data_IF_064726138888
#
_entry.id   IF_064726138888
#
_cell.length_a   1.000
_cell.length_b   1.000
_cell.length_c   1.000
_cell.angle_alpha   90.00
_cell.angle_beta   90.00
_cell.angle_gamma   90.00
#
_symmetry.space_group_name_H-M   'P 1'
#
loop_
_entity.id
_entity.type
_entity.pdbx_description
1 polymer ?
#
# COMPACT_ATOMS: atom_id res chain seq x y z
N UNK A 1 12.71 24.45 -61.14
CA UNK A 1 13.14 22.57 -60.55
C UNK A 1 13.58 23.12 -59.72
N UNK A 2 13.20 22.28 -58.81
CA UNK A 2 12.22 21.80 -58.59
C UNK A 2 12.64 20.65 -57.16
N UNK A 3 11.66 20.76 -55.56
CA UNK A 3 11.77 19.79 -54.96
C UNK A 3 12.94 19.61 -53.70
N UNK A 4 12.80 20.23 -52.53
CA UNK A 4 12.99 19.87 -51.84
C UNK A 4 12.49 20.21 -50.48
N UNK A 5 11.48 18.74 -50.40
CA UNK A 5 10.17 18.66 -50.22
C UNK A 5 10.70 18.34 -48.40
N UNK A 6 10.08 18.91 -47.07
CA UNK A 6 9.52 18.38 -45.94
C UNK A 6 10.30 17.08 -45.20
N UNK A 7 11.61 16.38 -44.64
CA UNK A 7 11.60 15.33 -44.68
C UNK A 7 12.41 15.36 -42.84
N UNK A 8 11.07 15.85 -42.17
CA UNK A 8 11.77 15.96 -40.47
C UNK A 8 10.48 16.37 -39.76
N UNK A 9 9.61 15.92 -39.88
CA UNK A 9 7.75 15.37 -39.21
C UNK A 9 7.03 13.97 -39.39
N UNK A 10 7.88 13.00 -39.11
CA UNK A 10 7.58 11.88 -39.08
C UNK A 10 7.88 10.63 -38.37
N UNK A 11 8.70 11.17 -37.10
CA UNK A 11 9.42 10.07 -36.32
C UNK A 11 9.06 9.89 -35.22
N UNK A 12 7.91 11.22 -34.81
CA UNK A 12 6.62 11.26 -33.54
C UNK A 12 5.57 10.81 -33.25
N UNK A 13 5.11 10.10 -34.61
CA UNK A 13 3.83 9.95 -34.60
C UNK A 13 3.44 8.28 -34.93
N UNK A 14 4.67 7.21 -34.67
CA UNK A 14 4.13 5.76 -35.05
C UNK A 14 4.59 5.23 -33.65
N UNK A 15 4.45 5.62 -32.65
CA UNK A 15 4.25 4.55 -31.60
C UNK A 15 2.76 4.29 -30.92
N UNK A 16 1.70 4.04 -31.98
CA UNK A 16 -0.08 3.28 -31.93
C UNK A 16 0.52 1.80 -32.49
N UNK A 17 1.00 1.42 -32.21
CA UNK A 17 0.52 -0.15 -32.30
C UNK A 17 -0.52 -0.86 -32.37
N UNK A 18 -1.30 -0.91 -33.07
CA UNK A 18 -2.64 -1.75 -33.37
C UNK A 18 -2.81 -2.91 -32.17
N UNK A 19 -3.58 -2.03 -31.33
CA UNK A 19 -4.33 -2.45 -29.92
C UNK A 19 -5.91 -2.02 -30.08
N UNK A 20 -6.74 -2.95 -30.34
CA UNK A 20 -7.80 -3.06 -30.77
C UNK A 20 -8.93 -2.15 -29.93
N UNK A 21 -8.64 -2.11 -28.32
CA UNK A 21 -9.07 -1.04 -27.53
C UNK A 21 -8.19 -0.79 -26.65
N UNK A 22 -7.62 0.95 -26.88
CA UNK A 22 -6.79 1.32 -25.82
C UNK A 22 -7.36 0.98 -24.33
N UNK A 23 -6.81 0.62 -23.33
CA UNK A 23 -7.78 1.47 -22.01
C UNK A 23 -6.56 2.06 -21.53
N UNK A 24 -7.00 3.49 -20.57
CA UNK A 24 -6.09 4.54 -20.46
C UNK A 24 -6.66 4.47 -18.89
N UNK A 25 -5.58 4.61 -17.95
CA UNK A 25 -5.78 4.46 -16.77
C UNK A 25 -4.24 5.41 -16.18
N UNK A 26 -4.56 6.65 -15.81
CA UNK A 26 -3.96 8.01 -15.26
C UNK A 26 -4.28 8.46 -14.46
N UNK A 27 -5.13 7.73 -13.38
CA UNK A 27 -5.82 8.89 -12.43
C UNK A 27 -7.38 8.42 -11.99
N UNK A 28 -7.37 9.15 -10.81
CA UNK A 28 -9.23 9.54 -11.08
C UNK A 28 -9.34 10.63 -9.97
N UNK A 29 -10.15 12.15 -10.71
CA UNK A 29 -10.21 13.18 -10.21
C UNK A 29 -11.64 13.55 -9.08
N UNK A 30 -11.80 13.90 -8.05
CA UNK A 30 -12.91 13.89 -7.58
C UNK A 30 -13.51 15.12 -8.63
N UNK A 31 -14.89 14.68 -8.78
CA UNK A 31 -16.03 15.43 -9.29
C UNK A 31 -16.81 16.19 -8.14
N UNK A 32 -15.74 17.22 -7.35
CA UNK A 32 -16.77 17.81 -6.62
C UNK A 32 -17.27 19.34 -6.71
N UNK A 33 -17.01 19.81 -7.83
CA UNK A 33 -17.35 21.10 -8.32
C UNK A 33 -18.61 21.04 -8.82
N UNK A 34 -19.43 19.52 -9.50
CA UNK A 34 -20.37 19.98 -9.63
C UNK A 34 -21.84 20.32 -8.32
N UNK A 35 -21.26 19.92 -7.28
CA UNK A 35 -21.73 19.92 -5.46
C UNK A 35 -22.11 21.39 -4.79
N UNK A 36 -21.52 22.11 -5.87
CA UNK A 36 -21.63 23.49 -5.37
C UNK A 36 -21.69 23.55 -4.10
N UNK A 37 -20.14 23.10 -3.49
CA UNK A 37 -19.40 23.30 -2.15
C UNK A 37 -18.95 24.10 -1.51
N UNK A 38 -18.78 25.25 -2.58
CA UNK A 38 -17.98 27.07 -2.35
C UNK A 38 -19.29 27.41 -1.92
N UNK A 39 -20.93 27.37 -2.70
CA UNK A 39 -21.89 28.08 -1.99
C UNK A 39 -21.76 27.68 -0.48
N UNK A 40 -21.99 26.75 0.16
CA UNK A 40 -22.32 26.32 1.59
C UNK A 40 -20.80 26.46 2.02
N UNK A 41 -19.80 26.93 1.96
CA UNK A 41 -18.45 27.17 2.33
C UNK A 41 -17.69 25.75 2.63
N UNK A 42 -18.09 24.79 2.40
CA UNK A 42 -16.86 24.16 2.07
C UNK A 42 -15.40 23.86 1.35
N UNK A 43 -14.47 23.85 2.57
CA UNK A 43 -13.13 23.76 1.81
C UNK A 43 -12.62 23.05 0.51
N UNK A 44 -12.23 23.18 -0.35
CA UNK A 44 -11.25 22.26 -0.91
C UNK A 44 -9.74 22.38 -1.60
N UNK A 45 -9.09 21.29 -1.01
CA UNK A 45 -7.65 21.36 -1.69
C UNK A 45 -7.90 22.09 -2.97
N UNK A 46 -7.11 23.41 -3.29
CA UNK A 46 -7.34 24.14 -4.62
C UNK A 46 -6.49 23.11 -5.92
N UNK A 47 -5.05 22.59 -5.62
CA UNK A 47 -4.85 21.79 -6.63
C UNK A 47 -5.43 20.17 -6.74
N UNK A 48 -6.17 19.54 -5.73
CA UNK A 48 -6.55 18.00 -6.06
C UNK A 48 -7.78 18.82 -5.92
N UNK A 49 -8.67 18.99 -5.98
CA UNK A 49 -10.49 19.03 -5.82
C UNK A 49 -11.24 18.55 -4.71
N UNK A 50 -10.22 17.71 -3.97
CA UNK A 50 -10.60 16.92 -2.69
C UNK A 50 -10.98 17.87 -1.64
N UNK A 51 -12.04 17.42 -0.74
CA UNK A 51 -12.88 17.99 0.73
C UNK A 51 -11.66 17.85 1.65
N UNK A 52 -11.03 19.28 2.30
CA UNK A 52 -10.42 19.22 3.03
C UNK A 52 -10.97 18.92 4.81
N UNK A 53 -10.58 17.98 5.13
CA UNK A 53 -11.12 17.56 6.43
C UNK A 53 -10.42 17.08 7.81
N UNK A 54 -11.05 17.34 8.61
CA UNK A 54 -10.30 17.13 10.42
C UNK A 54 -9.93 15.66 10.65
N UNK A 55 -9.66 14.90 11.81
CA UNK A 55 -9.59 13.55 12.24
C UNK A 55 -10.75 12.83 12.36
N UNK A 56 -11.60 13.81 12.45
CA UNK A 56 -13.11 13.30 12.79
C UNK A 56 -14.07 13.26 11.64
N UNK A 57 -13.34 13.52 10.75
CA UNK A 57 -14.13 13.90 8.87
C UNK A 57 -15.37 14.73 8.50
N UNK A 58 -14.82 16.02 9.77
CA UNK A 58 -15.28 16.95 9.85
C UNK A 58 -14.77 17.84 8.77
N UNK A 59 -16.06 18.31 7.83
CA UNK A 59 -15.23 19.64 6.83
C UNK A 59 -15.30 21.29 7.70
N UNK A 60 -15.12 22.34 6.99
CA UNK A 60 -14.84 23.41 7.13
C UNK A 60 -16.36 23.98 7.80
N UNK A 61 -17.42 23.28 7.70
CA UNK A 61 -18.75 23.31 7.85
C UNK A 61 -19.47 22.11 8.59
N UNK A 62 -19.59 22.97 10.52
CA UNK A 62 -19.72 22.00 11.35
C UNK A 62 -21.01 20.66 10.80
N UNK A 63 -22.25 20.75 10.51
CA UNK A 63 -23.00 19.72 9.90
C UNK A 63 -22.79 19.05 8.20
N UNK A 64 -21.66 19.07 8.26
CA UNK A 64 -21.34 18.40 6.67
C UNK A 64 -20.28 18.05 7.13
N UNK A 65 -19.81 16.79 6.67
CA UNK A 65 -18.82 15.95 6.63
C UNK A 65 -19.02 15.03 5.19
N UNK A 66 -17.48 14.45 5.19
CA UNK A 66 -16.68 14.24 3.65
C UNK A 66 -16.19 12.30 4.24
N UNK A 67 -15.94 11.22 3.81
CA UNK A 67 -15.47 10.31 4.25
C UNK A 67 -15.39 9.69 2.56
N UNK A 68 -13.98 8.37 2.42
CA UNK A 68 -13.99 8.00 1.27
C UNK A 68 -12.80 8.56 0.65
N UNK A 69 -12.99 8.68 -0.90
CA UNK A 69 -11.79 9.01 -1.81
C UNK A 69 -12.20 10.74 -2.02
N UNK A 70 -12.88 10.91 -1.91
CA UNK A 70 -13.46 12.60 -1.17
C UNK A 70 -12.41 12.94 -0.51
N UNK A 71 -11.93 12.88 0.44
CA UNK A 71 -11.50 13.36 1.76
C UNK A 71 -10.27 13.31 1.03
N UNK A 72 -9.35 14.48 1.71
CA UNK A 72 -7.82 14.93 1.98
C UNK A 72 -7.26 14.30 2.31
N UNK A 73 -5.72 13.47 1.77
CA UNK A 73 -5.04 13.01 2.48
C UNK A 73 -5.47 11.52 2.94
N UNK A 74 -6.37 11.03 2.72
CA UNK A 74 -7.07 9.39 3.00
C UNK A 74 -7.07 8.90 1.70
N UNK A 75 -6.64 7.19 2.66
CA UNK A 75 -6.76 6.46 1.74
C UNK A 75 -7.81 5.73 0.77
N UNK A 76 -7.65 5.67 -0.76
CA UNK A 76 -8.72 5.78 -1.58
C UNK A 76 -8.74 4.32 -1.59
N UNK A 77 -9.27 3.59 -0.82
CA UNK A 77 -9.76 2.18 0.09
C UNK A 77 -11.24 2.27 0.30
N UNK A 78 -11.91 1.06 -0.66
CA UNK A 78 -13.35 0.90 0.12
C UNK A 78 -13.74 0.12 1.28
N UNK A 79 -12.47 -0.34 2.02
CA UNK A 79 -12.91 -0.83 3.49
C UNK A 79 -12.50 0.75 4.51
N UNK A 80 -11.61 1.72 4.27
CA UNK A 80 -11.06 2.89 4.93
C UNK A 80 -12.98 3.69 4.30
N UNK A 81 -13.43 3.80 3.37
CA UNK A 81 -14.67 4.38 3.76
C UNK A 81 -15.09 3.77 4.19
N UNK A 82 -15.82 2.61 4.15
CA UNK A 82 -16.82 1.68 5.28
C UNK A 82 -16.86 2.33 6.70
N UNK A 83 -15.45 1.77 7.15
CA UNK A 83 -15.06 1.80 8.75
C UNK A 83 -15.28 3.19 9.33
N UNK A 84 -14.64 4.43 8.31
CA UNK A 84 -14.65 5.85 8.54
C UNK A 84 -16.52 6.28 8.70
N UNK A 85 -17.30 5.68 7.70
CA UNK A 85 -18.58 6.17 7.42
C UNK A 85 -19.31 5.46 8.97
N UNK A 86 -18.78 4.30 9.20
CA UNK A 86 -19.56 3.75 10.75
C UNK A 86 -19.05 4.58 11.69
N UNK A 87 -17.63 5.20 12.29
CA UNK A 87 -17.46 5.49 13.22
C UNK A 87 -17.56 6.80 13.17
N UNK A 88 -17.95 7.76 11.68
CA UNK A 88 -18.69 8.80 12.12
C UNK A 88 -20.29 8.29 12.61
N UNK A 89 -20.78 7.53 11.91
CA UNK A 89 -22.51 7.64 12.21
C UNK A 89 -22.55 6.62 13.65
N UNK A 90 -21.33 6.07 14.71
CA UNK A 90 -21.40 6.08 15.73
C UNK A 90 -21.15 7.26 16.25
N UNK A 91 -20.65 8.08 16.12
CA UNK A 91 -20.35 9.17 17.03
C UNK A 91 -21.45 10.56 16.84
N UNK A 92 -22.00 10.17 15.82
CA UNK A 92 -23.31 11.23 15.73
C UNK A 92 -24.52 10.73 16.31
N UNK A 93 -24.81 9.55 16.58
CA UNK A 93 -25.77 8.58 17.16
C UNK A 93 -25.68 8.36 18.60
N UNK A 94 -24.49 8.41 19.51
CA UNK A 94 -24.19 8.33 20.24
C UNK A 94 -23.06 8.90 20.67
N UNK A 95 -22.46 8.93 22.39
CA UNK A 95 -21.26 9.10 22.98
C UNK A 95 -19.92 8.84 22.59
N UNK A 96 -19.82 8.29 21.47
CA UNK A 96 -18.78 7.72 20.98
C UNK A 96 -17.97 8.39 20.96
N UNK A 97 -16.41 8.40 20.64
CA UNK A 97 -15.54 9.00 20.52
C UNK A 97 -14.27 8.65 19.83
N UNK A 98 -15.08 7.20 18.99
CA UNK A 98 -13.54 6.68 18.47
C UNK A 98 -13.59 7.11 17.24
N UNK A 99 -12.38 7.73 16.67
CA UNK A 99 -11.97 7.97 15.63
C UNK A 99 -11.47 6.70 14.29
N UNK A 100 -11.10 6.95 13.24
CA UNK A 100 -10.61 5.83 12.23
C UNK A 100 -9.25 6.22 12.98
N UNK A 101 -8.72 4.76 12.68
CA UNK A 101 -7.10 5.53 12.72
C UNK A 101 -6.99 4.60 10.85
N UNK A 102 -5.96 5.57 10.38
CA UNK A 102 -5.86 5.46 9.12
C UNK A 102 -4.19 5.56 8.87
N UNK A 103 -3.13 4.86 10.25
CA UNK A 103 -2.00 4.90 10.18
C UNK A 103 -2.09 2.90 9.59
N UNK A 104 -0.89 2.46 9.12
CA UNK A 104 -0.55 1.32 8.84
C UNK A 104 -2.02 0.06 7.86
N UNK A 105 -3.09 1.12 7.31
CA UNK A 105 -4.41 0.66 6.30
C UNK A 105 -3.31 -0.63 5.69
N UNK A 106 -3.45 -2.16 5.29
CA UNK A 106 -3.20 -3.17 5.00
C UNK A 106 -3.68 -2.64 3.69
N UNK A 107 -2.65 -2.56 2.22
CA UNK A 107 -3.26 -2.49 0.93
C UNK A 107 -2.59 -3.52 0.23
N UNK A 108 -3.32 -4.14 -1.00
CA UNK A 108 -3.03 -5.27 -1.78
C UNK A 108 -3.30 -5.02 -3.40
N UNK A 109 -2.55 -4.93 -3.80
CA UNK A 109 -2.45 -4.95 -5.61
C UNK A 109 -2.68 -6.57 -6.74
N UNK A 110 -3.35 -6.85 -6.79
CA UNK A 110 -4.22 -7.71 -7.97
C UNK A 110 -3.47 -8.12 -9.15
N UNK A 111 -2.17 -7.68 -9.12
CA UNK A 111 -1.01 -8.21 -10.57
C UNK A 111 -1.24 -9.89 -10.79
N UNK A 112 -1.00 -10.49 -11.92
CA UNK A 112 -0.84 -12.04 -12.02
C UNK A 112 0.46 -12.57 -10.90
N UNK A 113 0.99 -11.71 -10.26
CA UNK A 113 1.79 -12.14 -9.10
C UNK A 113 1.48 -11.02 -8.34
N UNK A 114 0.63 -11.57 -7.40
CA UNK A 114 0.19 -10.40 -6.42
C UNK A 114 0.88 -9.94 -5.55
N UNK A 115 0.60 -8.62 -4.94
CA UNK A 115 1.98 -7.76 -3.92
C UNK A 115 0.72 -7.52 -2.65
N UNK A 116 1.30 -7.31 -1.46
CA UNK A 116 0.47 -6.63 -0.66
C UNK A 116 1.23 -6.10 0.78
N UNK A 117 1.05 -5.42 1.04
CA UNK A 117 1.81 -4.27 2.23
C UNK A 117 1.08 -3.56 3.62
N UNK A 118 1.55 -3.76 4.60
CA UNK A 118 0.98 -2.84 5.60
C UNK A 118 2.32 -2.18 6.40
N UNK A 119 1.66 -0.95 6.31
CA UNK A 119 2.91 0.00 6.77
C UNK A 119 3.63 0.40 6.12
N UNK A 120 5.23 1.61 6.78
CA UNK A 120 6.16 2.38 6.08
C UNK A 120 6.51 1.37 4.45
N UNK A 121 6.60 1.72 3.29
CA UNK A 121 7.85 1.29 2.78
C UNK A 121 9.29 1.56 3.26
N UNK A 122 10.29 1.44 2.38
CA UNK A 122 11.74 1.09 2.52
C UNK A 122 11.88 3.11 2.98
N UNK A 123 12.02 3.32 1.93
CA UNK A 123 12.55 4.52 1.61
C UNK A 123 11.67 5.75 2.32
N UNK A 124 10.32 5.57 2.71
CA UNK A 124 9.61 6.14 3.48
C UNK A 124 9.94 5.74 5.00
N UNK A 125 10.54 4.75 5.77
CA UNK A 125 11.22 4.42 6.70
C UNK A 125 12.28 5.15 7.29
N UNK A 126 13.03 5.30 6.36
CA UNK A 126 14.57 5.58 6.02
C UNK A 126 14.41 7.23 6.28
N UNK A 127 13.55 7.77 5.06
CA UNK A 127 13.49 9.22 5.18
C UNK A 127 12.80 9.52 6.53
N UNK A 128 11.73 8.95 7.47
CA UNK A 128 11.53 9.00 8.46
C UNK A 128 12.23 8.82 10.02
N UNK A 129 12.76 8.33 9.61
CA UNK A 129 13.84 7.87 10.94
C UNK A 129 15.23 7.67 10.75
N UNK A 130 16.04 8.20 9.47
CA UNK A 130 17.42 7.74 8.70
C UNK A 130 17.32 6.62 8.82
N UNK A 131 18.41 6.34 7.37
CA UNK A 131 18.64 5.41 6.95
C UNK A 131 19.46 3.96 8.05
N UNK A 132 20.49 4.80 9.22
CA UNK A 132 21.09 3.86 10.12
C UNK A 132 19.97 3.69 11.36
N UNK A 133 18.95 4.41 11.13
CA UNK A 133 18.21 3.45 11.96
C UNK A 133 17.24 2.55 11.47
N UNK A 134 17.53 2.07 10.27
CA UNK A 134 16.68 1.00 9.79
C UNK A 134 17.32 -0.26 9.21
N UNK A 135 16.67 -1.38 9.44
CA UNK A 135 17.18 -2.85 9.25
C UNK A 135 15.80 -3.25 8.50
N UNK A 136 15.96 -3.90 7.28
CA UNK A 136 15.81 -4.58 6.00
C UNK A 136 15.62 -6.10 6.28
N UNK A 137 15.10 -6.70 6.85
CA UNK A 137 14.91 -8.70 7.12
C UNK A 137 14.54 -8.79 5.14
N UNK A 138 14.56 -9.76 4.81
CA UNK A 138 14.14 -9.94 3.42
C UNK A 138 14.48 -11.21 2.77
N UNK A 139 13.64 -12.17 2.23
CA UNK A 139 14.29 -13.28 1.26
C UNK A 139 13.31 -13.59 0.12
N UNK A 140 13.67 -14.57 -0.80
CA UNK A 140 13.02 -15.15 -1.81
C UNK A 140 12.78 -16.38 -1.26
N UNK A 141 11.57 -16.70 -1.84
CA UNK A 141 10.86 -17.86 -1.66
C UNK A 141 10.40 -19.10 -2.67
N UNK A 142 9.30 -19.86 -2.65
CA UNK A 142 9.20 -20.88 -3.69
C UNK A 142 7.56 -21.13 -2.89
N UNK A 143 6.69 -21.15 -3.20
CA UNK A 143 5.40 -21.27 -2.87
C UNK A 143 5.19 -23.01 -3.48
N UNK A 144 5.01 -24.17 -2.61
CA UNK A 144 4.80 -25.30 -2.59
C UNK A 144 4.52 -26.06 -3.87
N UNK A 145 3.21 -25.01 -4.00
CA UNK A 145 2.32 -25.59 -5.20
C UNK A 145 3.22 -25.15 -6.59
N UNK A 146 4.14 -24.17 -6.76
CA UNK A 146 4.60 -23.81 -7.92
C UNK A 146 5.74 -25.02 -8.20
N UNK A 147 6.68 -25.33 -7.67
CA UNK A 147 7.31 -26.72 -7.22
C UNK A 147 6.47 -28.16 -8.93
N UNK A 148 5.36 -28.62 -7.92
CA UNK A 148 5.04 -29.75 -8.80
C UNK A 148 4.61 -29.04 -10.11
N UNK A 149 4.14 -27.70 -10.29
CA UNK A 149 3.53 -27.05 -11.69
C UNK A 149 5.17 -26.23 -12.04
N UNK A 150 6.46 -26.59 -11.85
CA UNK A 150 7.23 -26.57 -12.64
C UNK A 150 7.27 -24.19 -13.06
N UNK A 151 6.48 -24.03 -11.67
CA UNK A 151 6.02 -22.20 -12.46
C UNK A 151 7.59 -21.63 -11.47
N UNK A 152 7.69 -20.74 -12.33
CA UNK A 152 9.24 -19.73 -11.87
C UNK A 152 7.86 -18.51 -10.73
N UNK A 153 9.00 -18.99 -9.74
CA UNK A 153 9.13 -18.13 -8.14
C UNK A 153 10.22 -17.20 -7.97
N UNK A 154 11.02 -16.81 -9.22
CA UNK A 154 11.86 -15.98 -9.08
C UNK A 154 11.71 -14.32 -9.00
N UNK A 155 10.39 -14.43 -8.61
CA UNK A 155 10.13 -13.15 -8.10
C UNK A 155 8.79 -12.99 -6.75
N UNK A 156 9.14 -14.05 -6.30
CA UNK A 156 7.64 -14.46 -4.70
C UNK A 156 9.28 -14.03 -3.82
N UNK A 157 8.54 -13.07 -2.76
CA UNK A 157 9.76 -12.23 -2.23
C UNK A 157 9.15 -11.34 -1.52
N UNK A 158 9.79 -11.60 0.15
CA UNK A 158 9.07 -10.64 1.14
C UNK A 158 10.07 -10.07 1.51
N UNK A 159 9.60 -8.88 2.07
CA UNK A 159 10.22 -7.93 3.26
C UNK A 159 9.52 -7.38 4.53
N UNK A 160 10.33 -7.22 6.28
CA UNK A 160 10.23 -6.74 7.11
C UNK A 160 11.22 -5.65 7.35
N UNK A 161 10.61 -4.34 7.08
CA UNK A 161 11.46 -3.41 7.60
C UNK A 161 10.82 -3.07 8.98
N UNK A 162 12.22 -3.01 9.79
CA UNK A 162 12.17 -2.41 11.17
C UNK A 162 12.95 -1.14 11.73
N UNK A 163 12.88 -1.10 12.80
CA UNK A 163 14.13 0.26 13.19
C UNK A 163 14.74 -0.73 13.88
N UNK A 164 15.97 -0.31 14.03
CA UNK A 164 17.32 -0.88 14.91
C UNK A 164 17.38 -0.30 15.83
N UNK A 165 17.82 -1.80 17.02
CA UNK A 165 17.60 -1.33 18.33
C UNK A 165 16.80 -1.05 18.97
N UNK A 166 16.38 -0.90 19.97
CA UNK A 166 15.24 -1.40 21.12
C UNK A 166 14.76 -2.67 20.97
N UNK A 167 13.60 -2.50 20.92
CA UNK A 167 12.77 -3.58 20.72
C UNK A 167 12.57 -4.23 19.27
N UNK A 168 13.56 -3.75 18.49
CA UNK A 168 12.77 -3.37 17.05
C UNK A 168 11.49 -3.83 16.03
N UNK A 169 10.47 -2.65 16.71
CA UNK A 169 9.34 -2.41 16.02
C UNK A 169 9.27 -2.90 14.49
N UNK A 170 8.20 -3.14 14.12
CA UNK A 170 8.17 -3.61 12.64
C UNK A 170 7.43 -2.15 12.12
N UNK A 171 7.94 -1.97 10.60
CA UNK A 171 7.22 -0.51 10.72
C UNK A 171 6.92 -0.73 9.30
N UNK A 172 7.01 -1.89 8.70
CA UNK A 172 6.68 -2.71 6.96
C UNK A 172 6.63 -3.76 7.03
N UNK A 173 5.77 -4.68 6.64
CA UNK A 173 5.49 -5.68 6.16
C UNK A 173 4.97 -5.64 4.49
N UNK A 174 6.23 -6.69 3.53
CA UNK A 174 5.45 -6.07 1.94
C UNK A 174 6.16 -7.90 1.34
N UNK A 175 4.79 -8.26 1.04
CA UNK A 175 4.65 -9.69 0.38
C UNK A 175 4.24 -9.92 -1.47
N UNK A 176 5.20 -10.44 -1.95
CA UNK A 176 5.06 -10.45 -3.37
C UNK A 176 5.11 -12.13 -3.44
N UNK A 177 3.46 -12.61 -3.66
CA UNK A 177 3.29 -13.61 -4.02
C UNK A 177 1.89 -13.92 -4.02
N UNK A 178 1.45 -15.47 -4.47
CA UNK A 178 0.30 -15.85 -4.65
C UNK A 178 -0.71 -15.07 -2.90
N UNK A 179 -1.74 -15.14 -2.62
CA UNK A 179 -2.97 -14.74 -1.98
C UNK A 179 -2.09 -13.81 -1.11
N UNK A 180 -1.65 -12.77 -1.33
CA UNK A 180 -0.79 -11.81 -0.55
C UNK A 180 -1.63 -10.80 0.54
N UNK A 181 -2.90 -10.51 -0.51
CA UNK A 181 -4.11 -9.94 0.35
C UNK A 181 -4.37 -10.89 1.86
N UNK A 182 -4.50 -12.21 1.47
CA UNK A 182 -4.74 -12.98 2.74
C UNK A 182 -3.67 -13.30 3.85
N UNK A 183 -2.59 -12.86 3.31
CA UNK A 183 -1.03 -13.06 4.09
C UNK A 183 -1.23 -11.87 5.00
N UNK A 184 -1.21 -10.58 4.60
CA UNK A 184 -0.81 -9.19 5.30
C UNK A 184 -2.16 -9.51 5.77
N UNK A 185 -3.11 -9.04 5.58
CA UNK A 185 -4.71 -9.42 6.29
C UNK A 185 -4.26 -9.45 7.92
N UNK A 186 -3.72 -10.97 8.03
CA UNK A 186 -2.98 -11.83 9.59
C UNK A 186 -2.53 -10.77 9.82
N UNK A 187 -1.08 -10.36 9.50
CA UNK A 187 -0.18 -9.74 10.09
C UNK A 187 -0.64 -7.90 10.12
N UNK A 188 -1.37 -7.67 9.40
CA UNK A 188 -1.64 -5.44 9.94
C UNK A 188 -2.50 -5.79 11.05
N UNK A 189 -3.07 -6.74 11.75
CA UNK A 189 -3.17 -6.74 13.55
C UNK A 189 -2.32 -6.97 14.52
N UNK A 190 -1.56 -7.81 13.63
CA UNK A 190 0.21 -7.18 14.42
C UNK A 190 0.62 -5.87 14.23
N UNK A 191 0.15 -5.20 13.85
CA UNK A 191 0.56 -3.36 13.54
C UNK A 191 0.01 -2.59 14.72
N UNK A 192 -1.51 -3.11 14.75
CA UNK A 192 -2.11 -2.22 15.64
C UNK A 192 -1.81 -2.75 16.82
N UNK A 193 -1.21 -3.67 17.64
CA UNK A 193 -0.59 -4.20 18.78
C UNK A 193 1.19 -3.99 18.87
N UNK A 194 1.61 -3.32 18.17
CA UNK A 194 3.32 -3.17 18.04
C UNK A 194 4.16 -4.48 18.12
N UNK A 195 3.64 -4.78 16.95
CA UNK A 195 4.69 -6.07 16.41
C UNK A 195 6.02 -6.03 16.95
N UNK A 196 7.11 -6.26 16.60
CA UNK A 196 8.57 -6.30 16.80
C UNK A 196 8.77 -7.58 15.88
N UNK A 197 10.07 -7.39 15.45
CA UNK A 197 10.74 -8.05 15.06
C UNK A 197 10.78 -9.62 15.74
N UNK A 198 11.08 -9.27 17.00
CA UNK A 198 11.17 -10.74 18.08
C UNK A 198 9.86 -11.52 18.27
N UNK A 199 8.54 -10.89 17.69
CA UNK A 199 7.32 -11.46 17.70
C UNK A 199 7.38 -12.02 16.80
N UNK A 200 7.67 -11.81 15.84
CA UNK A 200 7.65 -12.31 14.30
C UNK A 200 8.38 -13.72 14.25
N UNK A 201 9.96 -13.94 15.14
CA UNK A 201 10.67 -14.54 14.96
C UNK A 201 10.17 -16.07 15.85
N UNK A 202 9.57 -15.16 16.81
CA UNK A 202 8.73 -16.20 18.04
C UNK A 202 8.07 -17.31 17.71
N UNK A 203 6.90 -16.52 16.57
CA UNK A 203 5.91 -17.11 16.10
C UNK A 203 6.08 -18.34 15.71
N UNK A 204 5.64 -19.34 15.55
CA UNK A 204 5.25 -21.20 15.40
C UNK A 204 4.74 -21.06 13.54
N UNK A 205 5.71 -21.01 12.63
CA UNK A 205 5.22 -21.00 11.00
C UNK A 205 4.00 -22.34 11.00
N UNK A 206 2.87 -21.57 9.90
CA UNK A 206 2.09 -22.92 9.71
C UNK A 206 2.82 -23.53 8.53
N UNK A 207 3.36 -25.46 8.25
CA UNK A 207 3.37 -25.66 7.23
C UNK A 207 2.92 -27.01 6.40
N UNK A 208 2.72 -26.64 5.44
CA UNK A 208 3.29 -25.58 4.10
C UNK A 208 2.67 -24.49 4.05
N UNK A 209 3.10 -23.39 4.51
CA UNK A 209 2.80 -22.36 3.89
C UNK A 209 3.69 -21.32 2.95
N UNK A 210 2.74 -20.31 2.35
CA UNK A 210 3.23 -19.24 2.24
C UNK A 210 3.69 -17.86 3.27
N UNK A 211 3.22 -17.65 3.78
CA UNK A 211 2.94 -16.68 5.04
C UNK A 211 3.98 -17.29 6.07
N UNK A 212 4.57 -19.17 6.49
CA UNK A 212 5.33 -19.01 7.54
C UNK A 212 6.82 -18.39 7.19
N UNK A 213 6.85 -17.87 5.68
CA UNK A 213 8.54 -17.58 5.64
C UNK A 213 8.45 -16.02 5.86
N UNK A 214 7.88 -15.59 6.22
CA UNK A 214 7.93 -14.27 7.07
C UNK A 214 8.17 -14.49 8.79
N UNK A 215 8.07 -15.96 9.26
CA UNK A 215 8.65 -15.57 10.64
C UNK A 215 9.95 -16.41 10.30
N UNK A 216 10.36 -16.53 9.71
CA UNK A 216 11.90 -17.51 9.09
C UNK A 216 12.70 -15.74 8.12
N UNK A 217 12.21 -14.91 8.05
CA UNK A 217 13.40 -13.78 8.09
C UNK A 217 14.52 -13.48 9.04
N UNK A 218 15.54 -13.93 8.48
CA UNK A 218 16.67 -13.44 9.13
C UNK A 218 18.29 -13.07 8.49
N UNK A 219 18.09 -12.99 7.26
CA UNK A 219 19.03 -12.16 6.27
C UNK A 219 18.56 -10.59 5.95
N UNK A 220 19.58 -9.60 6.44
CA UNK A 220 19.27 -8.46 6.46
C UNK A 220 19.95 -7.97 5.00
N UNK A 221 19.47 -7.12 4.48
CA UNK A 221 20.22 -6.34 3.10
C UNK A 221 21.37 -5.59 3.37
N UNK A 222 21.66 -4.94 4.92
CA UNK A 222 22.88 -4.36 5.68
C UNK A 222 23.88 -5.34 5.70
N UNK A 223 23.57 -6.45 5.76
CA UNK A 223 24.80 -7.86 5.96
C UNK A 223 25.04 -7.78 4.49
N UNK A 224 24.31 -7.90 3.33
CA UNK A 224 24.93 -8.32 1.96
C UNK A 224 25.03 -9.84 1.38
N UNK A 225 24.73 -10.43 2.59
CA UNK A 225 24.28 -11.59 1.96
C UNK A 225 22.93 -11.91 0.89
N UNK A 226 23.07 -13.20 0.28
CA UNK A 226 22.04 -13.73 -0.65
C UNK A 226 20.94 -14.23 -0.20
N UNK A 227 19.69 -13.03 -0.25
CA UNK A 227 18.25 -13.75 0.02
C UNK A 227 17.69 -14.87 -0.45
N UNK A 228 18.39 -15.57 -1.17
CA UNK A 228 17.63 -16.59 -2.26
C UNK A 228 17.59 -17.59 -0.92
N UNK A 229 16.14 -18.21 -0.28
CA UNK A 229 16.07 -19.05 0.35
C UNK A 229 16.49 -21.01 -0.41
N UNK A 230 17.88 -21.10 0.03
CA UNK A 230 18.35 -22.67 -0.07
C UNK A 230 17.28 -23.24 0.59
N UNK A 231 16.82 -24.37 -0.32
CA UNK A 231 15.44 -25.32 0.60
C UNK A 231 16.75 -26.07 1.15
N UNK A 232 15.99 -26.88 2.60
CA UNK A 232 16.34 -27.67 3.53
C UNK A 232 16.98 -28.65 2.79
#
# INVERSE_FOLDING_TARGET
MGGCRQHHSSALEEVARMTRRPQVADGIAPESKQLNLDRVGVQLHEETGKIVVAPDEATSVPSIYAIGDISLGRPELTPTAIQAGRLLARRLATDSKELMNYDNVPTAVFTPLEYACVGLSEEEAENRHGKDSIEVFHAFYKPLEFTVAEKDASQCYIKAVCLRGGDQHILGLHFTGPNAGEVIQGFALGFQCGATYTHLLNTVGIHPTCAEELTKLHITKRSGLDAMVTGC
#
